data_IF_464445816258
#
_entry.id   IF_464445816258
#
_cell.length_a   1.000
_cell.length_b   1.000
_cell.length_c   1.000
_cell.angle_alpha   90.00
_cell.angle_beta   90.00
_cell.angle_gamma   90.00
#
_symmetry.space_group_name_H-M   'P 1'
#
loop_
_entity.id
_entity.type
_entity.pdbx_description
1 polymer ?
#
# COMPACT_ATOMS: atom_id res chain seq x y z
N UNK A 1 2.79 -20.58 8.74
CA UNK A 1 3.74 -19.50 9.41
C UNK A 1 4.49 -19.62 10.68
N UNK A 2 5.77 -19.61 10.49
CA UNK A 2 6.41 -19.77 11.22
C UNK A 2 6.44 -18.43 12.44
N UNK A 3 6.52 -18.38 13.93
CA UNK A 3 7.18 -17.36 14.45
C UNK A 3 8.43 -16.44 14.06
N UNK A 4 9.13 -16.45 12.81
CA UNK A 4 10.27 -16.16 12.38
C UNK A 4 10.02 -15.30 11.51
N UNK A 5 9.14 -15.82 10.67
CA UNK A 5 8.14 -15.55 9.41
C UNK A 5 7.21 -14.20 10.07
N UNK A 6 6.43 -14.77 11.00
CA UNK A 6 5.72 -13.16 11.36
C UNK A 6 6.11 -11.89 11.81
N UNK A 7 7.43 -12.35 12.31
CA UNK A 7 8.09 -10.85 13.22
C UNK A 7 8.65 -10.37 12.16
N UNK A 8 9.21 -10.88 10.73
CA UNK A 8 9.74 -10.27 9.49
C UNK A 8 8.00 -9.56 9.09
N UNK A 9 7.23 -10.31 8.46
CA UNK A 9 5.94 -9.37 8.33
C UNK A 9 5.77 -8.44 9.16
N UNK A 10 5.69 -8.63 10.43
CA UNK A 10 5.24 -7.63 11.35
C UNK A 10 6.33 -5.89 11.32
N UNK A 11 7.72 -6.55 11.20
CA UNK A 11 8.92 -5.72 10.69
C UNK A 11 8.51 -4.90 9.46
N UNK A 12 7.91 -5.62 8.51
CA UNK A 12 8.41 -4.81 7.12
C UNK A 12 7.01 -4.62 6.93
N UNK A 13 5.50 -4.67 7.52
CA UNK A 13 4.85 -3.91 7.38
C UNK A 13 4.66 -2.48 8.42
N UNK A 14 5.52 -2.56 9.32
CA UNK A 14 5.73 -1.29 10.75
C UNK A 14 6.22 -0.28 9.48
N UNK A 15 7.07 -1.19 8.72
CA UNK A 15 8.54 -0.26 8.01
C UNK A 15 7.42 0.83 6.36
N UNK A 16 6.85 -0.48 6.48
CA UNK A 16 5.95 0.20 5.30
C UNK A 16 4.48 1.38 5.80
N UNK A 17 3.98 1.14 6.85
CA UNK A 17 3.43 2.38 7.12
C UNK A 17 3.98 3.25 7.67
N UNK A 18 5.57 3.37 8.08
CA UNK A 18 6.42 4.31 8.83
C UNK A 18 6.64 5.17 7.79
N UNK A 19 6.88 4.56 6.44
CA UNK A 19 7.15 5.34 4.94
C UNK A 19 6.31 5.74 4.10
N UNK A 20 4.61 5.32 4.69
CA UNK A 20 3.33 5.69 4.28
C UNK A 20 2.88 6.60 4.75
N UNK A 21 3.36 6.93 6.47
CA UNK A 21 2.55 7.83 7.27
C UNK A 21 2.76 9.85 6.24
N UNK A 22 3.05 9.45 5.67
CA UNK A 22 3.35 11.47 4.68
C UNK A 22 2.62 10.93 3.96
N UNK A 23 1.79 10.23 3.56
CA UNK A 23 1.24 9.58 2.40
C UNK A 23 -0.69 9.69 2.32
N UNK A 24 -0.51 8.76 3.70
CA UNK A 24 -1.95 7.91 4.47
C UNK A 24 -2.40 8.99 5.59
N UNK A 25 -3.65 8.96 5.74
CA UNK A 25 -3.94 9.62 7.10
C UNK A 25 -4.08 8.82 7.88
N UNK A 26 -3.88 9.08 9.52
CA UNK A 26 -3.76 8.15 10.35
C UNK A 26 -5.40 7.26 10.56
N UNK A 27 -6.25 7.46 10.13
CA UNK A 27 -7.24 6.60 10.14
C UNK A 27 -6.86 5.29 8.70
N UNK A 28 -6.50 5.76 7.43
CA UNK A 28 -6.09 4.75 6.67
C UNK A 28 -5.00 4.15 7.55
N UNK A 29 -3.75 4.67 7.85
CA UNK A 29 -2.97 3.98 8.92
C UNK A 29 -3.16 2.94 9.95
N UNK A 30 -4.44 3.20 10.42
CA UNK A 30 -5.53 2.35 11.33
C UNK A 30 -5.71 1.37 11.03
N UNK A 31 -6.71 1.63 9.49
CA UNK A 31 -7.11 0.49 9.21
C UNK A 31 -6.30 -0.78 9.07
N UNK A 32 -5.46 0.05 8.27
CA UNK A 32 -3.95 -1.61 7.84
C UNK A 32 -3.81 -2.27 8.87
N UNK A 33 -3.37 -1.41 9.98
CA UNK A 33 -2.59 -1.46 11.18
C UNK A 33 -3.99 -2.40 12.18
N UNK A 34 -4.93 -2.39 11.87
CA UNK A 34 -5.97 -3.17 12.32
C UNK A 34 -5.97 -4.78 11.93
N UNK A 35 -5.47 -5.08 10.55
CA UNK A 35 -4.74 -6.48 10.06
C UNK A 35 -4.14 -6.76 10.06
N UNK A 36 -2.80 -6.25 10.33
CA UNK A 36 -1.72 -6.49 11.16
C UNK A 36 -1.89 -7.20 12.13
N UNK A 37 -2.32 -6.45 13.23
CA UNK A 37 -2.41 -7.21 14.69
C UNK A 37 -3.64 -8.61 14.61
N UNK A 38 -4.47 -8.13 14.10
CA UNK A 38 -5.31 -9.71 14.14
C UNK A 38 -4.61 -11.13 13.20
N UNK A 39 -3.50 -10.53 12.25
CA UNK A 39 -2.57 -11.59 11.42
C UNK A 39 -2.97 -11.62 10.51
N UNK A 40 -3.81 -10.92 9.69
CA UNK A 40 -4.62 -11.27 8.19
C UNK A 40 -3.55 -10.32 7.34
N UNK A 41 -2.30 -10.69 7.56
CA UNK A 41 -1.70 -10.24 6.74
C UNK A 41 -1.98 -9.54 4.97
N UNK A 42 -2.70 -11.02 4.52
CA UNK A 42 -2.64 -10.81 3.54
C UNK A 42 -3.93 -9.87 3.10
N UNK A 43 -5.07 -9.57 3.56
CA UNK A 43 -5.94 -8.13 3.97
C UNK A 43 -5.22 -7.21 4.41
N UNK A 44 -4.53 -6.93 5.10
CA UNK A 44 -3.65 -6.12 5.29
C UNK A 44 -3.41 -5.21 3.96
N UNK A 45 -2.83 -6.23 3.19
CA UNK A 45 -1.45 -5.74 2.01
C UNK A 45 -2.83 -5.10 1.09
N UNK A 46 -4.19 -5.88 1.09
CA UNK A 46 -5.02 -5.83 -0.28
C UNK A 46 -5.59 -4.35 0.14
N UNK A 47 -5.81 -4.09 1.66
CA UNK A 47 -6.00 -2.59 1.94
C UNK A 47 -5.44 -1.72 2.04
N UNK A 48 -4.13 -1.85 2.11
CA UNK A 48 -2.94 -0.78 1.78
C UNK A 48 -2.96 -0.48 0.55
N UNK A 49 -2.98 -1.15 -0.53
CA UNK A 49 -3.32 -1.44 -1.88
C UNK A 49 -4.43 -0.86 -2.53
N UNK A 50 -5.80 -0.97 -1.86
CA UNK A 50 -7.00 -0.16 -2.20
C UNK A 50 -6.99 1.39 -1.99
N UNK A 51 -6.31 1.25 -0.69
CA UNK A 51 -6.67 2.80 -0.57
C UNK A 51 -5.67 3.45 -1.85
N UNK A 52 -4.34 3.20 -2.20
CA UNK A 52 -3.69 3.44 -2.80
C UNK A 52 -4.48 3.46 -3.85
N UNK A 53 -5.22 2.59 -4.83
CA UNK A 53 -6.36 2.84 -5.59
C UNK A 53 -7.17 3.77 -5.85
N UNK A 54 -8.13 3.52 -4.40
CA UNK A 54 -9.23 4.06 -4.39
C UNK A 54 -8.74 6.16 -4.20
N UNK A 55 -7.94 6.06 -3.36
CA UNK A 55 -7.72 7.82 -2.88
C UNK A 55 -6.90 8.26 -4.04
N UNK A 56 -6.40 7.42 -5.08
CA UNK A 56 -5.39 7.79 -5.88
C UNK A 56 -3.93 8.19 -5.17
N UNK A 57 -3.37 7.70 -4.34
CA UNK A 57 -2.47 8.24 -3.60
C UNK A 57 -1.18 7.98 -4.37
N UNK A 58 -0.36 8.86 -4.95
CA UNK A 58 1.14 8.38 -5.10
C UNK A 58 1.89 8.43 -4.11
N UNK A 59 2.78 6.68 -4.11
CA UNK A 59 3.46 6.30 -3.51
C UNK A 59 4.78 6.74 -4.09
N UNK A 60 5.93 6.36 -3.33
CA UNK A 60 7.41 6.41 -3.82
C UNK A 60 7.75 5.04 -4.46
N UNK A 61 8.24 4.76 -4.99
CA UNK A 61 9.21 3.55 -5.26
C UNK A 61 9.83 2.73 -4.33
N UNK A 62 10.45 3.19 -3.43
CA UNK A 62 10.41 2.21 -2.15
C UNK A 62 9.47 2.22 -1.64
N UNK A 63 7.90 2.40 -1.77
CA UNK A 63 7.27 1.77 -0.99
C UNK A 63 6.24 0.53 -1.95
N UNK A 64 6.69 0.85 -3.06
CA UNK A 64 6.18 -0.32 -3.96
C UNK A 64 6.93 -1.31 -3.70
N UNK A 65 8.41 -0.98 -3.67
CA UNK A 65 9.41 -2.08 -3.31
C UNK A 65 9.18 -3.41 -2.03
N UNK A 66 8.46 -2.45 -1.12
CA UNK A 66 8.22 -3.03 0.17
C UNK A 66 7.03 -3.75 -0.04
N UNK A 67 6.33 -3.49 -0.80
CA UNK A 67 4.66 -4.22 -1.02
C UNK A 67 5.34 -5.38 -1.67
N UNK A 68 5.98 -5.41 -2.82
CA UNK A 68 6.30 -6.47 -3.64
C UNK A 68 7.27 -7.44 -2.90
N UNK A 69 8.28 -7.10 -2.14
CA UNK A 69 8.69 -7.80 -0.78
C UNK A 69 7.86 -8.56 0.07
N UNK A 70 6.67 -7.65 0.60
CA UNK A 70 5.65 -8.56 1.45
C UNK A 70 4.44 -9.71 0.23
N UNK A 71 4.38 -9.10 -0.75
CA UNK A 71 3.94 -9.76 -2.03
C UNK A 71 4.75 -11.32 -2.16
N UNK A 72 6.16 -11.37 -2.28
CA UNK A 72 7.19 -12.08 -2.38
C UNK A 72 7.08 -13.58 -0.93
N UNK A 73 6.92 -12.53 0.42
CA UNK A 73 7.39 -13.02 1.35
C UNK A 73 6.15 -14.06 2.12
N UNK A 74 4.86 -13.62 1.48
CA UNK A 74 3.32 -14.21 1.56
C UNK A 74 3.49 -14.88 0.75
N UNK A 75 3.97 -15.07 -0.54
CA UNK A 75 3.66 -16.11 -1.36
C UNK A 75 2.33 -15.74 -2.19
N UNK A 76 1.77 -14.43 -2.54
CA UNK A 76 0.58 -13.88 -2.80
C UNK A 76 0.91 -13.90 -4.22
N UNK A 77 -0.40 -13.68 -4.98
CA UNK A 77 -0.53 -13.66 -6.47
C UNK A 77 0.19 -12.02 -7.12
N UNK A 78 1.91 -12.31 -7.38
CA UNK A 78 2.87 -10.98 -7.72
C UNK A 78 1.38 -10.40 -8.79
N UNK A 79 1.79 -10.99 -9.99
CA UNK A 79 0.76 -10.41 -10.94
C UNK A 79 -0.71 -9.03 -10.51
N UNK A 80 -1.44 -9.45 -9.46
CA UNK A 80 -2.33 -9.09 -9.07
C UNK A 80 -2.18 -7.67 -8.45
N UNK A 81 -0.40 -7.50 -7.37
CA UNK A 81 -0.21 -6.87 -6.83
C UNK A 81 0.68 -5.77 -7.75
N UNK A 82 1.28 -5.92 -8.39
CA UNK A 82 1.97 -5.49 -9.74
C UNK A 82 1.10 -4.77 -10.82
N UNK A 83 0.19 -5.16 -10.82
CA UNK A 83 -0.78 -4.52 -11.72
C UNK A 83 -1.10 -3.08 -11.29
N UNK A 84 -1.43 -3.36 -10.24
CA UNK A 84 -2.19 -1.72 -8.88
C UNK A 84 -0.89 -1.32 -8.77
N UNK A 85 -0.23 -1.66 -8.31
CA UNK A 85 1.13 -1.05 -7.46
C UNK A 85 1.86 -0.17 -8.68
N UNK A 86 1.60 -0.70 -10.58
CA UNK A 86 2.91 -0.12 -11.35
C UNK A 86 1.67 1.26 -11.86
N UNK A 87 0.13 0.53 -11.61
CA UNK A 87 -0.37 2.02 -11.93
C UNK A 87 -0.76 3.26 -10.84
N UNK A 88 -0.57 3.16 -9.40
CA UNK A 88 -0.33 3.85 -8.56
C UNK A 88 0.91 4.39 -8.74
N UNK A 89 2.12 3.58 -9.35
CA UNK A 89 3.32 4.29 -9.49
C UNK A 89 3.41 5.27 -10.58
N UNK A 90 2.60 4.77 -11.76
CA UNK A 90 2.68 5.36 -13.17
C UNK A 90 1.44 6.70 -13.25
N UNK A 91 0.88 7.54 -12.02
CA UNK A 91 -0.49 8.54 -12.17
C UNK A 91 0.90 9.50 -12.12
N UNK A 92 0.99 10.43 -13.29
CA UNK A 92 1.72 11.76 -13.21
C UNK A 92 0.78 12.80 -12.68
N UNK A 93 1.24 13.47 -11.61
CA UNK A 93 0.87 14.99 -10.99
C UNK A 93 -0.36 15.48 -11.90
N UNK A 94 -0.32 15.48 -13.41
CA UNK A 94 -1.33 16.08 -13.75
C UNK A 94 -2.63 15.84 -14.26
N UNK A 95 -3.10 14.74 -14.06
CA UNK A 95 -4.45 14.14 -13.74
C UNK A 95 -4.87 15.16 -12.51
N UNK A 96 -4.50 15.97 -12.14
CA UNK A 96 -5.27 17.21 -10.80
C UNK A 96 -5.68 18.06 -11.56
N UNK A 97 -5.95 18.39 -12.77
CA UNK A 97 -6.10 19.68 -13.42
C UNK A 97 -7.23 19.87 -14.29
N UNK A 98 -8.32 18.50 -14.27
CA UNK A 98 -9.27 18.43 -15.34
C UNK A 98 -10.60 19.27 -14.61
N UNK A 99 -10.59 19.12 -13.23
CA UNK A 99 -11.58 19.83 -12.79
C UNK A 99 -11.65 20.95 -12.15
N UNK A 100 -10.79 21.96 -12.14
CA UNK A 100 -10.59 22.84 -12.04
C UNK A 100 -11.41 24.11 -13.03
N UNK A 101 -11.52 23.84 -14.47
CA UNK A 101 -11.30 24.68 -15.83
C UNK A 101 -12.52 24.61 -16.55
N UNK A 102 -14.23 24.45 -15.86
CA UNK A 102 -15.07 24.33 -16.52
C UNK A 102 -15.97 25.39 -15.63
N UNK A 103 -15.39 26.20 -14.81
CA UNK A 103 -16.57 27.34 -14.27
C UNK A 103 -15.81 28.63 -14.92
N UNK A 104 -15.73 28.47 -15.89
CA UNK A 104 -15.40 30.01 -16.33
C UNK A 104 -16.44 30.83 -17.58
#
# INVERSE_FOLDING_TARGET
MNEHQQIQLDKNFSQLLAISSHTFSPDEINEVSHYIHTGEYGMALDIYVAICDEEHKHIDPQIAKTVLSLVDMMHLNGPHYEGKINTVLSMPDTLRMDTLKLSG
#
